data_IF_813897540141
#
_entry.id   IF_813897540141
#
_cell.length_a   1.000
_cell.length_b   1.000
_cell.length_c   1.000
_cell.angle_alpha   90.00
_cell.angle_beta   90.00
_cell.angle_gamma   90.00
#
_symmetry.space_group_name_H-M   'P 1'
#
loop_
_entity.id
_entity.type
_entity.pdbx_description
1 polymer ?
#
# COMPACT_ATOMS: atom_id res chain seq x y z
N UNK A 1 23.90 5.73 15.37
CA UNK A 1 22.45 4.62 15.53
C UNK A 1 21.37 5.23 15.91
N UNK A 2 21.58 6.47 16.63
CA UNK A 2 20.74 6.94 17.54
C UNK A 2 19.60 7.04 16.69
N UNK A 3 19.87 8.14 15.49
CA UNK A 3 17.85 8.76 14.83
C UNK A 3 17.34 7.14 13.69
N UNK A 4 17.82 6.24 14.19
CA UNK A 4 16.98 4.84 13.51
C UNK A 4 16.51 4.43 14.78
N UNK A 5 16.35 4.56 16.09
CA UNK A 5 16.22 4.05 17.31
C UNK A 5 15.03 4.89 17.45
N UNK A 6 14.78 5.83 16.64
CA UNK A 6 13.51 7.55 17.33
C UNK A 6 12.44 6.67 15.72
N UNK A 7 13.08 5.61 15.02
CA UNK A 7 11.84 4.69 13.97
C UNK A 7 11.31 3.46 14.40
N UNK A 8 12.11 2.93 15.71
CA UNK A 8 11.64 1.88 15.53
C UNK A 8 10.12 1.81 16.37
N UNK A 9 9.49 3.01 16.49
CA UNK A 9 7.74 2.60 16.92
C UNK A 9 7.21 2.75 15.73
N UNK A 10 7.47 3.41 14.32
CA UNK A 10 6.62 3.34 13.25
C UNK A 10 7.56 2.07 12.73
N UNK A 11 7.97 1.25 12.74
CA UNK A 11 8.48 0.11 12.10
C UNK A 11 7.50 -1.10 13.08
N UNK A 12 7.38 -1.14 14.36
CA UNK A 12 6.71 -1.76 14.71
C UNK A 12 5.13 -1.52 14.85
N UNK A 13 4.75 -0.20 14.56
CA UNK A 13 3.54 0.04 14.14
C UNK A 13 3.11 -0.37 13.02
N UNK A 14 4.07 -0.32 11.67
CA UNK A 14 3.54 -0.50 10.42
C UNK A 14 3.73 -2.66 10.51
N UNK A 15 4.69 -3.10 11.34
CA UNK A 15 4.69 -4.22 10.98
C UNK A 15 3.32 -5.06 11.52
N UNK A 16 2.95 -4.33 12.51
CA UNK A 16 1.77 -4.57 13.54
C UNK A 16 -0.11 -4.76 12.55
N UNK A 17 0.77 -3.12 11.98
CA UNK A 17 -0.72 -3.32 10.76
C UNK A 17 -0.27 -3.95 9.64
N UNK A 18 0.52 -4.57 9.16
CA UNK A 18 0.79 -5.34 7.93
C UNK A 18 0.82 -7.10 8.31
N UNK A 19 0.78 -7.39 9.48
CA UNK A 19 0.61 -8.48 10.15
C UNK A 19 -0.93 -8.87 9.97
N UNK A 20 -1.36 -7.65 10.61
CA UNK A 20 -2.87 -7.36 10.91
C UNK A 20 -3.92 -7.96 9.71
N UNK A 21 -3.30 -6.85 8.52
CA UNK A 21 -3.72 -7.54 7.11
C UNK A 21 -3.62 -8.70 6.45
N UNK A 22 -2.42 -8.83 6.43
CA UNK A 22 -1.73 -10.25 5.75
C UNK A 22 -2.25 -11.20 6.36
N UNK A 23 -2.83 -11.27 7.64
CA UNK A 23 -3.50 -12.53 8.28
C UNK A 23 -4.76 -13.17 8.01
N UNK A 24 -5.32 -11.77 7.37
CA UNK A 24 -7.15 -11.96 7.15
C UNK A 24 -6.88 -12.53 5.83
N UNK A 25 -5.98 -11.89 4.84
CA UNK A 25 -6.00 -11.99 3.59
C UNK A 25 -6.70 -13.73 2.79
N UNK A 26 -5.36 -14.79 3.51
CA UNK A 26 -5.80 -16.03 2.99
C UNK A 26 -7.10 -16.58 2.95
N UNK A 27 -7.96 -16.01 4.57
CA UNK A 27 -9.12 -16.33 4.97
C UNK A 27 -10.46 -15.74 3.84
N UNK A 28 -10.02 -14.51 3.38
CA UNK A 28 -11.76 -13.61 2.60
C UNK A 28 -12.35 -14.47 1.68
N UNK A 29 -11.60 -15.43 0.55
CA UNK A 29 -12.04 -16.30 0.14
C UNK A 29 -13.16 -17.10 0.64
N UNK A 30 -12.59 -17.66 1.49
CA UNK A 30 -13.49 -18.86 2.81
C UNK A 30 -14.99 -17.87 2.62
N UNK A 31 -14.52 -16.69 3.41
CA UNK A 31 -15.57 -16.32 4.05
C UNK A 31 -16.40 -15.13 3.03
N UNK A 32 -16.06 -14.91 1.87
CA UNK A 32 -16.82 -14.64 0.97
C UNK A 32 -17.81 -15.92 0.16
N UNK A 33 -17.05 -17.31 -0.30
CA UNK A 33 -17.74 -18.08 -0.51
C UNK A 33 -19.01 -18.35 0.40
N UNK A 34 -18.68 -18.55 1.98
CA UNK A 34 -19.97 -18.86 2.55
C UNK A 34 -20.77 -18.07 2.63
N UNK A 35 -20.38 -16.67 2.89
CA UNK A 35 -21.78 -15.89 2.91
C UNK A 35 -22.63 -15.64 1.44
N UNK A 36 -21.97 -15.89 0.23
CA UNK A 36 -22.95 -15.50 -0.87
C UNK A 36 -23.13 -16.60 -1.35
N UNK A 37 -22.58 -18.00 -1.54
CA UNK A 37 -23.07 -19.15 -1.89
C UNK A 37 -22.35 -19.94 -1.41
N UNK A 38 -23.24 -20.04 0.33
CA UNK A 38 -22.89 -21.63 0.96
C UNK A 38 -22.91 -22.55 0.52
N UNK A 39 -22.40 -23.76 0.53
CA UNK A 39 -22.00 -25.00 0.28
C UNK A 39 -21.49 -25.29 -1.74
N UNK A 40 -21.25 -24.41 -1.86
CA UNK A 40 -20.54 -24.09 -3.40
C UNK A 40 -19.07 -23.88 -3.75
N UNK A 41 -17.96 -24.37 -4.52
CA UNK A 41 -17.03 -23.87 -4.72
C UNK A 41 -16.92 -22.67 -5.65
N UNK A 42 -17.85 -22.84 -6.99
CA UNK A 42 -17.72 -21.67 -7.73
C UNK A 42 -18.98 -21.00 -7.23
N UNK A 43 -18.72 -19.25 -7.45
CA UNK A 43 -19.54 -18.60 -7.18
C UNK A 43 -19.17 -17.72 -8.40
N UNK A 44 -19.98 -17.23 -9.09
CA UNK A 44 -19.46 -16.09 -10.36
C UNK A 44 -19.51 -14.32 -9.57
N UNK A 45 -20.71 -14.13 -8.72
CA UNK A 45 -21.13 -12.82 -7.68
C UNK A 45 -19.58 -12.84 -7.21
N UNK A 46 -18.58 -13.44 -6.47
CA UNK A 46 -17.72 -13.81 -5.18
C UNK A 46 -16.23 -12.83 -6.13
N UNK A 47 -16.58 -13.31 -7.75
CA UNK A 47 -15.06 -12.88 -8.42
C UNK A 47 -15.96 -11.84 -9.16
N UNK A 48 -16.91 -11.18 -9.35
CA UNK A 48 -17.22 -9.91 -9.86
C UNK A 48 -17.15 -8.68 -8.92
N UNK A 49 -17.53 -9.23 -7.50
CA UNK A 49 -17.75 -8.28 -6.47
C UNK A 49 -16.27 -8.15 -6.15
N UNK A 50 -15.79 -9.19 -6.04
CA UNK A 50 -13.94 -8.71 -5.78
C UNK A 50 -12.91 -8.11 -6.71
N UNK A 51 -13.59 -8.35 -7.91
CA UNK A 51 -13.10 -7.47 -9.04
C UNK A 51 -13.33 -6.29 -9.19
N UNK A 52 -14.84 -5.57 -8.78
CA UNK A 52 -15.39 -4.37 -8.58
C UNK A 52 -14.66 -3.92 -7.42
N UNK A 53 -14.65 -4.66 -6.47
CA UNK A 53 -13.80 -3.67 -5.18
C UNK A 53 -12.67 -3.34 -5.50
N UNK A 54 -12.09 -4.31 -6.35
CA UNK A 54 -10.88 -3.99 -6.47
C UNK A 54 -10.21 -3.09 -7.58
N UNK A 55 -11.00 -2.84 -8.90
CA UNK A 55 -11.11 -1.85 -9.34
C UNK A 55 -11.64 -0.13 -8.17
N UNK A 56 -12.81 -0.06 -7.65
CA UNK A 56 -12.75 0.95 -7.54
C UNK A 56 -11.59 1.37 -5.95
N UNK A 57 -10.85 0.36 -5.43
CA UNK A 57 -9.74 1.01 -4.77
C UNK A 57 -8.78 1.19 -5.24
N UNK A 58 -7.97 0.73 -6.49
CA UNK A 58 -7.13 1.06 -7.24
C UNK A 58 -7.58 2.38 -7.91
N UNK A 59 -8.62 2.67 -8.32
CA UNK A 59 -8.68 4.19 -9.19
C UNK A 59 -9.03 5.60 -7.98
N UNK A 60 -9.50 4.78 -6.76
CA UNK A 60 -9.76 5.76 -5.33
C UNK A 60 -8.50 6.19 -5.18
N UNK A 61 -7.40 5.01 -5.13
CA UNK A 61 -6.19 5.68 -4.34
C UNK A 61 -5.55 6.09 -5.43
N UNK A 62 -5.44 6.02 -6.71
CA UNK A 62 -5.18 7.67 -7.65
C UNK A 62 -5.29 8.64 -6.87
N UNK A 63 -6.28 8.66 -6.82
CA UNK A 63 -6.83 10.58 -6.03
C UNK A 63 -6.48 10.43 -4.60
N UNK A 64 -6.54 9.43 -3.79
CA UNK A 64 -6.75 9.69 -2.24
C UNK A 64 -5.29 9.28 -1.94
N UNK A 65 -4.07 9.39 -2.41
CA UNK A 65 -3.51 8.93 -1.94
C UNK A 65 -2.10 10.20 -1.99
N UNK A 66 -2.30 10.90 -3.14
CA UNK A 66 -1.62 12.69 -3.46
C UNK A 66 -2.28 13.77 -2.42
N UNK A 67 -3.62 13.36 -1.83
CA UNK A 67 -4.12 14.11 -1.35
C UNK A 67 -3.69 14.06 0.29
N UNK A 68 -3.78 12.68 0.62
CA UNK A 68 -3.20 12.10 1.96
C UNK A 68 -2.17 12.85 2.33
N UNK A 69 -0.85 12.45 1.03
CA UNK A 69 0.13 12.97 0.90
C UNK A 69 0.66 14.78 1.37
N UNK A 70 -0.27 15.46 0.40
CA UNK A 70 -0.38 16.88 0.92
C UNK A 70 -0.91 17.25 2.32
N UNK A 71 -2.30 16.98 2.83
CA UNK A 71 -2.53 16.92 4.35
C UNK A 71 -1.35 16.18 5.21
N UNK A 72 -1.16 15.28 4.66
CA UNK A 72 0.03 15.39 5.88
C UNK A 72 1.44 16.06 6.03
N UNK A 73 1.47 16.86 4.82
CA UNK A 73 2.89 17.77 4.90
C UNK A 73 2.35 18.74 5.74
N UNK A 74 0.87 19.19 5.72
CA UNK A 74 0.47 20.51 6.52
C UNK A 74 -0.17 19.85 8.27
N UNK A 75 -0.97 18.54 8.19
CA UNK A 75 -1.48 18.38 9.36
C UNK A 75 -0.60 17.83 10.51
N UNK A 76 0.88 16.98 9.30
CA UNK A 76 1.85 16.55 9.76
C UNK A 76 1.85 14.85 10.04
N UNK A 77 2.51 14.11 9.67
CA UNK A 77 2.68 12.84 9.38
C UNK A 77 1.79 11.43 10.84
N UNK A 78 1.83 12.02 11.64
CA UNK A 78 1.57 11.51 13.22
C UNK A 78 0.27 11.46 13.06
N UNK A 79 -0.09 12.32 12.73
CA UNK A 79 -1.71 12.95 12.79
C UNK A 79 -2.28 12.21 11.50
N UNK A 80 -2.10 12.62 10.51
CA UNK A 80 -2.63 11.92 8.99
C UNK A 80 -2.38 9.99 9.15
N UNK A 81 -1.02 9.11 9.51
CA UNK A 81 -1.28 8.25 9.63
C UNK A 81 -2.31 7.68 10.37
N UNK A 82 -2.84 8.31 11.81
CA UNK A 82 -3.83 7.60 12.54
C UNK A 82 -4.78 7.28 11.35
N UNK A 83 -5.65 7.88 10.91
CA UNK A 83 -6.51 7.83 10.21
C UNK A 83 -6.79 6.59 9.16
N UNK A 84 -5.80 6.09 8.05
CA UNK A 84 -5.71 4.52 7.30
C UNK A 84 -5.75 3.71 8.78
N UNK A 85 -5.19 3.92 10.10
CA UNK A 85 -4.57 2.64 11.21
C UNK A 85 -6.34 2.61 12.12
N UNK A 86 -6.69 3.77 11.91
CA UNK A 86 -7.83 3.90 12.46
C UNK A 86 -9.26 2.77 12.35
N UNK A 87 -9.35 3.59 10.51
CA UNK A 87 -9.98 3.28 9.38
C UNK A 87 -10.09 1.52 9.27
N UNK A 88 -8.62 1.13 9.07
CA UNK A 88 -9.07 -0.64 9.09
C UNK A 88 -8.73 -1.22 9.95
N UNK A 89 -9.50 -0.60 11.48
CA UNK A 89 -10.17 -1.57 12.14
C UNK A 89 -11.81 -2.29 11.47
N UNK A 90 -12.61 -0.80 11.34
CA UNK A 90 -13.61 -1.19 11.02
C UNK A 90 -14.22 -2.51 10.15
N UNK A 91 -13.73 -2.94 9.07
CA UNK A 91 -14.16 -3.88 8.25
C UNK A 91 -13.68 -5.38 9.07
N UNK A 92 -12.26 -5.08 9.76
CA UNK A 92 -12.27 -6.32 10.44
C UNK A 92 -13.24 -7.14 11.57
N UNK A 93 -13.51 -5.81 12.41
CA UNK A 93 -14.14 -5.97 13.34
C UNK A 93 -15.70 -6.38 12.79
N UNK A 94 -16.17 -5.87 11.73
CA UNK A 94 -17.47 -6.68 11.28
C UNK A 94 -17.57 -7.75 10.58
N UNK A 95 -16.15 -8.74 10.57
CA UNK A 95 -16.02 -9.59 10.38
C UNK A 95 -15.89 -10.68 11.27
N UNK A 96 -15.61 -9.98 12.33
CA UNK A 96 -15.10 -10.68 14.05
C UNK A 96 -16.17 -10.63 14.73
N UNK A 97 -17.46 -9.88 14.42
CA UNK A 97 -18.66 -9.98 14.98
C UNK A 97 -19.92 -10.89 14.39
N UNK A 98 -19.61 -11.00 13.63
CA UNK A 98 -20.40 -12.23 12.40
C UNK A 98 -19.92 -12.30 10.56
N UNK A 99 -20.35 -13.13 10.59
CA UNK A 99 -19.55 -13.63 9.30
C UNK A 99 -21.32 -13.69 8.32
N UNK A 100 -22.40 -13.11 8.21
CA UNK A 100 -23.43 -13.86 7.36
C UNK A 100 -23.70 -12.73 6.30
N UNK A 101 -25.11 -12.98 5.58
CA UNK A 101 -24.54 -12.59 3.92
C UNK A 101 -24.53 -10.93 4.04
N UNK A 102 -25.32 -10.19 5.14
CA UNK A 102 -26.07 -8.57 5.43
C UNK A 102 -24.16 -8.15 6.25
N UNK A 103 -23.57 -9.03 7.04
CA UNK A 103 -22.38 -8.66 7.39
C UNK A 103 -21.23 -8.77 6.57
N UNK A 104 -21.29 -9.00 5.21
CA UNK A 104 -20.73 -9.56 4.70
C UNK A 104 -20.72 -8.18 3.51
N UNK A 105 -22.00 -7.96 3.24
CA UNK A 105 -22.33 -6.54 2.23
C UNK A 105 -21.58 -5.25 3.13
N UNK A 106 -21.74 -5.22 4.67
CA UNK A 106 -21.20 -4.18 5.32
C UNK A 106 -19.76 -4.22 5.50
N UNK A 107 -19.29 -5.44 5.62
CA UNK A 107 -18.23 -5.25 5.20
C UNK A 107 -17.36 -4.99 4.27
N UNK A 108 -17.97 -5.36 2.75
CA UNK A 108 -17.77 -4.76 1.34
C UNK A 108 -17.80 -3.48 0.66
N UNK A 109 -18.65 -3.11 1.63
CA UNK A 109 -19.21 -1.57 1.18
C UNK A 109 -17.82 -0.58 1.95
N UNK A 110 -17.73 -1.13 3.47
CA UNK A 110 -17.08 -0.28 4.13
C UNK A 110 -15.47 0.05 3.79
N UNK A 111 -14.92 -1.70 3.68
CA UNK A 111 -13.76 -1.81 3.05
C UNK A 111 -13.47 -1.63 1.45
N UNK A 112 -14.45 -1.26 1.09
CA UNK A 112 -14.29 -0.40 -0.68
C UNK A 112 -14.35 1.24 0.25
N UNK A 113 -14.60 1.43 0.38
CA UNK A 113 -14.47 2.82 1.14
C UNK A 113 -13.31 3.52 2.12
N UNK A 114 -12.80 2.35 3.21
CA UNK A 114 -11.90 2.42 3.86
C UNK A 114 -10.28 2.31 3.56
N UNK A 115 -10.24 1.56 2.44
CA UNK A 115 -9.64 0.26 1.51
C UNK A 115 -8.29 1.76 0.54
N UNK A 116 -9.67 2.57 0.16
CA UNK A 116 -9.10 3.96 -0.67
C UNK A 116 -7.98 4.84 -0.01
N UNK A 117 -8.12 4.63 1.34
CA UNK A 117 -7.12 4.96 2.63
C UNK A 117 -6.17 4.74 2.96
N UNK A 118 -6.52 3.56 3.17
CA UNK A 118 -5.59 2.45 3.95
C UNK A 118 -4.47 1.88 2.97
N UNK A 119 -4.69 1.32 2.24
CA UNK A 119 -3.84 0.61 1.34
C UNK A 119 -2.53 1.37 0.58
N UNK A 120 -3.14 2.39 0.18
CA UNK A 120 -1.32 3.15 -0.07
C UNK A 120 -1.16 4.25 0.88
N UNK A 121 -2.31 4.44 1.92
CA UNK A 121 -1.71 5.43 2.95
C UNK A 121 -0.53 5.35 4.13
N UNK A 122 -0.67 4.23 4.57
CA UNK A 122 -0.15 3.64 5.78
C UNK A 122 1.44 3.89 5.17
N UNK A 123 1.91 3.25 3.91
CA UNK A 123 2.80 3.16 2.93
C UNK A 123 3.48 4.44 2.90
N UNK A 124 2.50 4.80 1.81
CA UNK A 124 2.80 6.76 2.00
C UNK A 124 3.82 7.25 3.11
N UNK A 125 2.46 6.97 3.76
CA UNK A 125 3.42 8.30 4.99
C UNK A 125 4.12 7.50 5.61
N UNK A 126 4.16 6.31 5.87
CA UNK A 126 5.70 5.47 6.58
C UNK A 126 6.66 5.97 5.74
N UNK A 127 6.65 5.89 4.74
CA UNK A 127 7.92 6.29 3.48
C UNK A 127 8.16 7.78 3.49
N UNK A 128 7.30 8.87 3.86
CA UNK A 128 7.41 10.31 4.08
C UNK A 128 7.83 10.50 5.69
N UNK A 129 7.63 9.24 6.39
CA UNK A 129 8.12 9.32 7.80
C UNK A 129 9.06 9.35 7.88
N UNK A 130 9.95 8.20 7.25
CA UNK A 130 11.10 8.25 7.06
C UNK A 130 12.07 9.11 6.26
N UNK A 131 11.53 9.49 5.37
CA UNK A 131 12.31 10.61 4.29
C UNK A 131 12.70 11.95 5.53
N UNK A 132 11.64 12.17 6.02
CA UNK A 132 11.63 13.28 6.96
C UNK A 132 12.65 13.20 7.97
N UNK A 133 12.72 11.84 8.77
CA UNK A 133 13.40 12.06 10.00
C UNK A 133 14.99 11.77 10.03
N UNK A 134 15.33 10.77 8.66
CA UNK A 134 16.62 10.74 7.85
C UNK A 134 17.40 11.20 7.47
N UNK A 135 18.57 11.77 7.41
CA UNK A 135 19.63 12.54 6.17
C UNK A 135 19.57 11.56 5.35
N UNK A 136 20.03 12.15 3.73
CA UNK A 136 19.97 12.27 2.85
C UNK A 136 20.93 10.75 2.26
N UNK A 137 22.08 10.49 3.05
CA UNK A 137 22.97 9.64 3.48
C UNK A 137 22.69 7.86 4.00
N UNK A 138 21.65 8.37 4.71
CA UNK A 138 21.35 7.03 5.15
C UNK A 138 19.58 6.77 4.80
N UNK A 139 19.20 7.53 3.98
CA UNK A 139 17.73 7.21 3.71
C UNK A 139 17.28 5.58 3.01
N UNK A 140 18.44 5.56 1.71
CA UNK A 140 18.43 4.33 0.95
C UNK A 140 18.46 3.08 2.62
N UNK A 141 19.31 3.08 3.29
CA UNK A 141 19.42 2.23 3.85
C UNK A 141 18.39 1.72 5.48
N UNK A 142 17.35 3.30 5.84
CA UNK A 142 16.45 3.14 6.15
C UNK A 142 14.74 2.30 5.66
N UNK A 143 14.94 2.82 3.98
CA UNK A 143 13.72 2.20 2.97
C UNK A 143 14.00 0.98 3.10
N UNK A 144 15.02 0.35 2.71
CA UNK A 144 15.52 -0.93 2.54
C UNK A 144 15.24 -1.58 4.62
N UNK A 145 15.02 -1.20 5.69
CA UNK A 145 14.92 -1.51 6.92
C UNK A 145 13.17 -1.82 6.65
N UNK A 146 12.34 -0.71 6.37
CA UNK A 146 10.95 -0.53 6.42
C UNK A 146 10.49 -1.38 5.07
N UNK A 147 11.23 -1.70 4.26
CA UNK A 147 10.60 -2.73 3.28
C UNK A 147 11.13 -4.21 3.94
N UNK A 148 11.85 -4.11 4.63
CA UNK A 148 11.78 -5.62 5.27
C UNK A 148 10.97 -6.23 6.05
N UNK A 149 10.75 -4.68 6.77
CA UNK A 149 9.32 -4.48 8.24
C UNK A 149 8.23 -5.27 7.26
N UNK A 150 8.24 -4.88 6.22
CA UNK A 150 6.24 -5.30 5.25
C UNK A 150 6.80 -6.32 5.13
N UNK A 151 7.99 -7.14 4.18
CA UNK A 151 8.15 -8.35 4.05
C UNK A 151 8.04 -9.22 5.43
N UNK A 152 8.43 -8.99 6.48
CA UNK A 152 8.43 -9.32 7.55
C UNK A 152 6.95 -9.65 8.13
N UNK A 153 6.34 -8.90 8.27
CA UNK A 153 4.94 -8.62 8.13
C UNK A 153 4.29 -9.93 7.30
N UNK A 154 4.24 -9.79 6.51
CA UNK A 154 4.11 -11.03 4.88
C UNK A 154 4.17 -12.44 5.39
N UNK A 155 5.47 -12.58 6.14
CA UNK A 155 5.50 -13.70 6.28
C UNK A 155 4.73 -14.04 7.93
N UNK A 156 4.92 -13.52 8.47
CA UNK A 156 4.49 -13.28 10.23
C UNK A 156 2.90 -13.87 9.66
N UNK A 157 1.89 -12.47 8.97
CA UNK A 157 0.78 -12.49 9.11
C UNK A 157 0.23 -13.55 8.14
N UNK A 158 0.93 -14.27 6.90
CA UNK A 158 0.49 -15.47 6.39
C UNK A 158 0.48 -17.13 7.03
N UNK A 159 1.54 -17.00 8.35
CA UNK A 159 2.63 -18.00 8.55
C UNK A 159 1.14 -18.47 9.97
N UNK A 160 0.46 -16.85 10.54
CA UNK A 160 -0.33 -16.97 11.35
C UNK A 160 -1.66 -17.48 10.92
N UNK A 161 -2.16 -16.64 9.98
CA UNK A 161 -3.62 -17.29 9.15
C UNK A 161 -3.06 -18.52 8.79
N UNK A 162 -2.03 -19.31 8.15
CA UNK A 162 -2.32 -20.69 8.35
C UNK A 162 -2.19 -21.31 9.40
N UNK A 163 -2.04 -21.24 11.25
CA UNK A 163 -2.13 -21.92 12.24
C UNK A 163 -3.26 -21.43 12.65
N UNK A 164 -3.93 -20.27 12.57
CA UNK A 164 -5.21 -19.64 13.39
C UNK A 164 -6.40 -20.50 12.38
N UNK A 165 -7.51 -20.79 13.09
CA UNK A 165 -8.66 -20.99 12.83
C UNK A 165 -8.95 -19.98 12.11
N UNK A 166 -10.14 -19.72 10.87
CA UNK A 166 -11.05 -18.69 10.41
C UNK A 166 -11.84 -18.15 11.49
N UNK A 167 -12.47 -18.92 12.41
CA UNK A 167 -13.20 -18.36 12.91
C UNK A 167 -12.29 -17.33 13.76
N UNK A 168 -11.05 -17.36 14.30
CA UNK A 168 -10.39 -16.48 15.51
C UNK A 168 -9.27 -15.65 14.74
N UNK A 169 -9.14 -15.79 13.21
CA UNK A 169 -8.39 -14.97 12.44
C UNK A 169 -8.77 -13.71 12.35
N UNK A 170 -9.78 -13.54 12.21
CA UNK A 170 -10.66 -12.10 12.06
C UNK A 170 -10.71 -11.03 13.57
N UNK A 171 -10.88 -12.08 14.52
CA UNK A 171 -10.72 -11.39 16.01
C UNK A 171 -9.27 -10.68 16.40
N UNK A 172 -8.35 -11.96 16.20
CA UNK A 172 -6.78 -11.54 16.51
C UNK A 172 -6.42 -10.56 15.62
N UNK A 173 -6.83 -10.46 14.27
CA UNK A 173 -6.72 -9.24 13.48
C UNK A 173 -7.14 -8.11 13.92
N UNK A 174 -8.57 -8.13 14.49
CA UNK A 174 -8.98 -6.75 14.96
C UNK A 174 -8.44 -5.93 15.90
N UNK A 175 -7.77 -7.37 17.05
CA UNK A 175 -7.17 -6.75 18.34
C UNK A 175 -5.65 -6.30 17.75
N UNK A 176 -5.09 -7.02 17.22
CA UNK A 176 -3.25 -6.91 16.36
C UNK A 176 -3.78 -5.39 15.77
N UNK A 177 -4.42 -4.96 15.08
CA UNK A 177 -5.20 -3.49 14.28
C UNK A 177 -4.93 -2.53 15.55
N UNK A 178 -6.26 -2.76 16.36
CA UNK A 178 -6.53 -1.93 17.54
C UNK A 178 -5.04 -1.48 18.24
N UNK A 179 -4.01 -2.49 18.20
CA UNK A 179 -3.10 -2.37 19.27
C UNK A 179 -1.65 -1.38 18.32
N UNK A 180 -1.61 -1.61 16.95
CA UNK A 180 -1.16 -1.33 16.34
C UNK A 180 -1.20 0.57 16.72
N UNK A 181 -2.88 0.71 16.00
CA UNK A 181 -3.35 2.34 16.20
C UNK A 181 -3.10 2.50 17.50
N UNK A 182 -3.51 2.13 18.60
CA UNK A 182 -2.94 2.94 20.05
C UNK A 182 -1.46 2.63 20.24
N UNK A 183 -0.68 1.60 19.93
CA UNK A 183 0.55 1.55 19.96
C UNK A 183 1.50 3.04 19.43
N UNK A 184 1.01 3.01 17.86
CA UNK A 184 1.42 4.55 17.38
C UNK A 184 0.62 5.30 17.80
N UNK A 185 -0.46 5.91 18.58
CA UNK A 185 -0.81 7.02 19.05
C UNK A 185 -0.38 7.32 20.00
N UNK A 186 0.70 6.67 20.53
CA UNK A 186 0.85 7.13 22.37
C UNK A 186 2.49 7.24 21.97
N UNK A 187 3.80 6.27 21.32
CA UNK A 187 4.95 5.93 21.12
C UNK A 187 5.46 6.99 19.74
N UNK A 188 4.77 6.86 18.95
CA UNK A 188 4.66 7.86 17.70
C UNK A 188 5.18 9.30 18.00
N UNK A 189 6.83 9.54 18.01
CA UNK A 189 6.70 11.25 18.20
C UNK A 189 6.11 12.18 16.82
N UNK A 190 5.68 13.28 17.72
CA UNK A 190 5.13 13.93 17.38
C UNK A 190 6.10 15.32 16.68
N UNK A 191 6.42 15.78 15.32
CA UNK A 191 7.20 16.86 15.13
C UNK A 191 6.84 18.18 15.66
N UNK A 192 5.43 18.69 15.78
CA UNK A 192 4.66 19.70 15.58
C UNK A 192 5.06 20.23 16.99
N UNK A 193 5.89 19.75 17.85
CA UNK A 193 5.66 19.94 19.33
C UNK A 193 7.34 20.26 20.10
N UNK A 194 8.51 20.24 19.07
CA UNK A 194 9.86 19.99 19.45
C UNK A 194 10.38 21.07 19.03
N UNK A 195 9.72 22.52 18.17
CA UNK A 195 10.42 23.56 17.56
C UNK A 195 9.90 24.32 18.47
N UNK A 196 11.00 24.84 19.29
CA UNK A 196 10.50 26.28 20.16
C UNK A 196 9.53 27.62 19.99
N UNK A 197 8.84 28.13 20.91
CA UNK A 197 8.45 29.71 20.87
C UNK A 197 7.77 29.75 19.84
N UNK A 198 6.10 29.59 19.66
CA UNK A 198 5.54 30.29 19.07
C UNK A 198 4.26 31.02 20.06
N UNK A 199 4.72 31.76 21.00
CA UNK A 199 3.81 32.89 21.51
C UNK A 199 2.25 33.01 20.70
N UNK A 200 1.18 32.49 20.87
CA UNK A 200 0.35 32.35 20.31
C UNK A 200 -0.21 33.60 19.81
N UNK A 201 -0.61 33.95 18.88
CA UNK A 201 -0.96 34.92 18.41
C UNK A 201 -3.09 34.83 18.14
N UNK A 202 -3.44 34.28 18.97
CA UNK A 202 -4.67 34.02 19.11
C UNK A 202 -5.26 34.78 19.96
N UNK A 203 -4.58 35.36 21.47
CA UNK A 203 -5.09 36.18 22.06
C UNK A 203 -4.36 37.39 22.67
N UNK A 204 -4.40 38.39 22.20
CA UNK A 204 -4.39 39.77 22.82
C UNK A 204 -4.78 40.64 21.34
N UNK A 205 -6.02 40.93 21.20
CA UNK A 205 -6.62 41.66 20.62
C UNK A 205 -7.79 42.44 21.17
N UNK A 206 -7.83 43.47 22.52
CA UNK A 206 -8.60 43.78 23.11
C UNK A 206 -7.99 45.27 24.33
N UNK A 207 -8.44 46.17 23.37
CA UNK A 207 -7.59 47.45 24.16
C UNK A 207 -6.49 47.53 23.33
N UNK A 208 -5.83 48.81 22.97
CA UNK A 208 -6.41 50.23 22.51
C UNK A 208 -6.49 50.55 20.80
N UNK A 209 -7.08 52.03 20.78
CA UNK A 209 -7.48 52.70 19.61
C UNK A 209 -6.05 53.19 19.20
N UNK A 210 -6.24 53.78 18.10
CA UNK A 210 -6.21 54.73 16.98
C UNK A 210 -5.75 54.81 15.67
N UNK A 211 -6.88 55.49 14.99
CA UNK A 211 -5.73 55.82 13.32
C UNK A 211 -6.21 55.18 12.17
N UNK A 212 -7.13 54.45 11.60
CA UNK A 212 -7.72 54.69 10.14
C UNK A 212 -6.37 54.95 8.92
N UNK A 213 -6.78 53.84 7.95
CA UNK A 213 -6.68 53.80 6.18
C UNK A 213 -7.44 52.25 6.42
N UNK A 214 -8.07 53.05 4.49
CA UNK A 214 -8.83 51.78 4.40
C UNK A 214 -8.55 50.32 3.60
N UNK A 215 -9.01 49.10 4.13
CA UNK A 215 -9.48 47.86 3.40
C UNK A 215 -8.48 47.41 2.14
N UNK A 216 -7.97 46.60 3.27
CA UNK A 216 -7.75 44.99 2.33
C UNK A 216 -7.39 44.34 3.59
N UNK A 217 -8.56 43.12 3.53
CA UNK A 217 -8.17 42.13 4.15
C UNK A 217 -7.32 41.19 3.37
N UNK A 218 -6.80 40.32 4.58
CA UNK A 218 -5.74 39.36 4.31
C UNK A 218 -6.26 38.32 4.50
N UNK A 219 -6.85 37.59 3.06
CA UNK A 219 -7.65 36.39 2.81
C UNK A 219 -6.55 35.61 3.15
N UNK A 220 -6.97 34.70 3.98
CA UNK A 220 -6.34 32.88 4.27
C UNK A 220 -6.31 32.39 2.59
N UNK A 221 -4.99 32.08 2.55
CA UNK A 221 -4.86 31.37 1.30
C UNK A 221 -6.01 30.12 1.37
N UNK A 222 -6.40 29.79 -0.14
CA UNK A 222 -7.48 29.01 -0.24
C UNK A 222 -7.18 27.65 -0.05
N UNK A 223 -7.81 26.57 0.66
CA UNK A 223 -7.50 25.01 0.93
C UNK A 223 -7.35 24.25 0.06
N UNK A 224 -7.86 24.38 -0.93
CA UNK A 224 -8.09 23.83 -2.46
C UNK A 224 -7.17 23.87 -3.49
N UNK A 225 -6.52 24.81 -3.80
CA UNK A 225 -5.20 25.24 -4.76
C UNK A 225 -4.54 24.46 -5.27
N UNK A 226 -4.14 23.38 -4.31
CA UNK A 226 -2.70 21.88 -4.97
C UNK A 226 -3.33 20.95 -4.76
N UNK A 227 -4.62 20.42 -4.87
CA UNK A 227 -4.99 19.40 -5.55
C UNK A 227 -4.44 19.36 -6.96
N UNK A 228 -3.68 18.04 -6.88
CA UNK A 228 -3.04 17.50 -8.51
C UNK A 228 -4.14 17.38 -9.28
N UNK A 229 -4.65 17.99 -10.31
CA UNK A 229 -5.49 17.70 -11.25
C UNK A 229 -5.53 16.40 -12.04
N UNK A 230 -6.54 16.19 -12.57
CA UNK A 230 -6.48 15.27 -13.47
C UNK A 230 -5.47 15.87 -15.01
N UNK A 231 -5.73 17.04 -15.01
CA UNK A 231 -5.21 17.84 -16.38
C UNK A 231 -3.60 17.56 -16.17
N UNK A 232 -3.11 17.35 -14.73
CA UNK A 232 -1.69 17.97 -14.48
C UNK A 232 -0.89 16.70 -14.34
N UNK A 233 -2.01 15.26 -14.18
CA UNK A 233 -1.06 14.00 -14.51
C UNK A 233 -1.34 13.34 -15.64
N UNK A 234 -2.33 14.23 -16.36
CA UNK A 234 -1.98 13.97 -18.08
C UNK A 234 -0.91 14.67 -18.91
N UNK A 235 -0.97 16.30 -18.33
CA UNK A 235 -0.05 17.06 -18.75
C UNK A 235 1.74 16.39 -18.80
N UNK A 236 1.95 15.83 -17.52
CA UNK A 236 3.19 15.07 -16.50
C UNK A 236 3.01 14.02 -17.58
N UNK A 237 2.72 12.85 -17.72
CA UNK A 237 2.69 11.97 -18.69
C UNK A 237 3.01 12.17 -20.11
N UNK A 238 2.55 13.36 -20.65
CA UNK A 238 3.04 13.83 -22.01
C UNK A 238 4.23 15.10 -21.91
N UNK A 239 4.95 14.95 -20.56
CA UNK A 239 6.68 15.70 -20.53
C UNK A 239 7.48 15.03 -21.55
N UNK A 240 7.37 13.62 -20.97
CA UNK A 240 8.56 13.15 -22.35
C UNK A 240 8.47 11.58 -22.13
N UNK A 241 8.71 11.15 -23.67
CA UNK A 241 8.32 9.94 -24.23
C UNK A 241 8.44 8.86 -23.06
N UNK A 242 9.48 8.82 -23.05
CA UNK A 242 9.78 7.80 -21.71
C UNK A 242 9.54 7.28 -20.74
N UNK A 243 8.90 8.59 -19.96
CA UNK A 243 8.22 8.39 -18.98
C UNK A 243 6.70 8.25 -19.21
N UNK A 244 5.93 8.40 -20.23
CA UNK A 244 5.03 8.07 -20.66
C UNK A 244 4.89 6.56 -21.06
N UNK A 245 6.30 5.64 -21.57
CA UNK A 245 6.03 4.49 -22.19
C UNK A 245 6.17 3.66 -20.28
N UNK A 246 7.21 3.97 -19.24
CA UNK A 246 6.78 3.57 -17.92
C UNK A 246 5.63 3.47 -17.37
N UNK A 247 5.04 4.65 -17.75
CA UNK A 247 3.76 4.64 -16.97
C UNK A 247 2.71 3.90 -17.60
N UNK A 248 2.61 3.46 -18.86
CA UNK A 248 2.15 2.54 -19.49
C UNK A 248 2.14 1.49 -18.82
N UNK A 249 3.55 1.06 -19.18
CA UNK A 249 3.81 -0.41 -18.59
C UNK A 249 3.82 -0.99 -17.54
N UNK A 250 3.94 0.12 -16.07
CA UNK A 250 3.46 -0.02 -14.87
C UNK A 250 1.81 -0.34 -14.90
N UNK A 251 1.25 0.54 -15.31
CA UNK A 251 -0.76 0.42 -15.54
C UNK A 251 -0.85 -0.77 -15.71
N UNK A 252 -0.26 -1.57 -16.88
CA UNK A 252 -1.01 -2.58 -17.49
C UNK A 252 -0.20 -3.69 -16.24
N UNK A 253 1.22 -3.69 -15.89
CA UNK A 253 1.68 -4.86 -14.81
C UNK A 253 0.38 -4.90 -13.69
N UNK A 254 0.43 -3.34 -13.03
CA UNK A 254 -0.67 -3.49 -11.89
C UNK A 254 -2.43 -3.92 -12.12
N UNK A 255 -2.89 -3.89 -13.69
CA UNK A 255 -3.59 -4.38 -13.87
C UNK A 255 -4.06 -5.60 -13.71
N UNK A 256 -2.81 -6.29 -14.00
CA UNK A 256 -2.76 -8.00 -14.43
C UNK A 256 -2.62 -8.27 -13.18
N UNK A 257 -2.06 -8.22 -12.28
CA UNK A 257 -2.05 -8.14 -11.12
C UNK A 257 -2.85 -7.76 -9.93
N UNK A 258 -3.80 -7.03 -10.50
CA UNK A 258 -5.25 -6.78 -9.75
C UNK A 258 -6.09 -7.86 -10.05
N UNK A 259 -5.70 -8.24 -11.53
CA UNK A 259 -6.78 -9.10 -12.00
C UNK A 259 -6.99 -10.08 -11.51
N UNK A 260 -5.16 -10.71 -11.84
CA UNK A 260 -5.05 -12.25 -10.52
C UNK A 260 -5.07 -12.41 -9.14
N UNK A 261 -4.88 -11.38 -8.29
CA UNK A 261 -5.82 -10.96 -6.83
C UNK A 261 -7.12 -11.13 -6.82
N UNK A 262 -7.76 -10.86 -7.51
CA UNK A 262 -9.37 -10.52 -7.74
C UNK A 262 -10.26 -12.30 -8.16
N UNK A 263 -9.25 -12.48 -8.74
CA UNK A 263 -9.76 -14.19 -9.27
C UNK A 263 -9.03 -15.42 -8.53
N UNK A 264 -7.70 -15.55 -8.87
CA UNK A 264 -6.86 -16.70 -8.58
C UNK A 264 -7.19 -17.09 -7.55
N UNK A 265 -7.77 -16.49 -6.07
CA UNK A 265 -8.06 -17.81 -5.11
C UNK A 265 -9.45 -18.23 -5.56
N UNK A 266 -9.95 -18.09 -6.23
CA UNK A 266 -11.65 -18.32 -6.48
C UNK A 266 -11.45 -19.25 -6.90
N UNK A 267 -10.72 -19.06 -8.30
CA UNK A 267 -10.21 -20.49 -9.53
C UNK A 267 -10.03 -21.91 -8.60
N UNK A 268 -8.55 -20.93 -7.89
CA UNK A 268 -8.40 -22.49 -6.97
C UNK A 268 -9.20 -23.38 -6.08
N UNK A 269 -10.63 -22.45 -6.03
CA UNK A 269 -11.09 -23.03 -4.95
C UNK A 269 -12.10 -23.49 -5.94
N UNK A 270 -12.44 -23.31 -6.61
CA UNK A 270 -13.53 -23.90 -7.46
C UNK A 270 -13.16 -25.24 -8.34
N UNK A 271 -11.98 -25.13 -8.77
CA UNK A 271 -10.96 -26.10 -9.53
C UNK A 271 -10.29 -27.19 -8.37
N UNK A 272 -10.01 -26.99 -7.19
CA UNK A 272 -8.85 -27.93 -6.76
C UNK A 272 -9.67 -27.38 -5.02
N UNK A 273 -10.59 -27.04 -5.15
CA UNK A 273 -11.22 -27.04 -3.11
C UNK A 273 -10.27 -26.48 -2.34
N UNK A 274 -9.62 -25.96 -2.82
CA UNK A 274 -8.66 -24.84 -1.73
C UNK A 274 -9.18 -23.90 -0.90
N UNK A 275 -8.67 -24.21 0.14
CA UNK A 275 -9.22 -23.87 1.36
C UNK A 275 -7.77 -22.66 2.26
N UNK A 276 -8.14 -22.00 3.08
CA UNK A 276 -7.32 -20.84 3.66
C UNK A 276 -5.90 -21.35 3.85
N UNK A 277 -6.00 -23.05 4.31
CA UNK A 277 -4.49 -23.45 4.58
C UNK A 277 -3.48 -23.19 3.29
N UNK A 278 -4.32 -23.81 2.31
CA UNK A 278 -3.20 -24.08 0.87
C UNK A 278 -2.95 -22.49 0.28
N UNK A 279 -4.37 -21.69 1.15
CA UNK A 279 -3.86 -20.33 -0.21
C UNK A 279 -2.52 -19.79 0.96
N UNK A 280 -2.78 -19.69 2.43
CA UNK A 280 -1.74 -19.47 2.95
C UNK A 280 -0.30 -20.30 2.53
N UNK A 281 -0.02 -21.64 2.27
CA UNK A 281 0.76 -22.48 1.69
C UNK A 281 1.41 -21.76 0.65
N UNK A 282 1.02 -21.72 -0.47
CA UNK A 282 0.86 -20.48 -1.41
C UNK A 282 1.52 -18.86 -1.40
N UNK A 283 0.89 -18.41 -0.59
CA UNK A 283 1.60 -17.22 -0.25
C UNK A 283 2.92 -16.99 0.60
N UNK A 284 2.87 -18.26 1.61
CA UNK A 284 4.39 -17.95 2.36
C UNK A 284 5.37 -18.33 1.15
N UNK A 285 5.06 -19.59 0.21
CA UNK A 285 6.20 -19.97 -0.52
C UNK A 285 6.71 -18.57 -1.74
N UNK A 286 5.31 -17.79 -2.07
CA UNK A 286 5.81 -16.68 -2.58
C UNK A 286 6.43 -15.56 -1.99
N UNK A 287 6.13 -15.37 -0.83
CA UNK A 287 6.25 -14.20 0.29
C UNK A 287 8.24 -14.69 0.59
N UNK A 288 8.73 -16.18 0.79
CA UNK A 288 9.78 -16.53 0.88
C UNK A 288 10.55 -16.62 -0.56
N UNK A 289 9.88 -16.66 -1.56
CA UNK A 289 10.70 -16.90 -3.06
C UNK A 289 11.39 -15.09 -3.02
N UNK A 290 10.14 -14.53 -2.49
CA UNK A 290 10.54 -13.49 -3.17
C UNK A 290 11.34 -12.48 -2.28
N UNK A 291 11.36 -12.81 -0.56
CA UNK A 291 12.40 -12.36 0.36
C UNK A 291 13.61 -12.75 -0.33
N UNK A 292 13.78 -14.09 -0.69
CA UNK A 292 15.63 -14.73 -1.33
C UNK A 292 15.47 -13.53 -2.66
N UNK A 293 14.75 -13.24 -3.28
CA UNK A 293 15.08 -12.54 -4.37
C UNK A 293 15.36 -11.31 -4.24
N UNK A 294 14.85 -10.37 -3.08
CA UNK A 294 15.28 -9.27 -3.04
C UNK A 294 16.45 -9.41 -1.86
N UNK A 295 17.19 -9.96 -1.00
CA UNK A 295 18.16 -10.10 -0.42
C UNK A 295 19.00 -10.48 -1.45
N UNK A 296 19.30 -11.71 -2.00
CA UNK A 296 20.05 -12.45 -2.57
C UNK A 296 20.63 -11.50 -4.00
N UNK A 297 19.30 -12.20 -4.40
CA UNK A 297 19.45 -12.01 -6.44
C UNK A 297 19.44 -11.03 -6.49
N UNK A 298 18.74 -9.99 -6.10
CA UNK A 298 18.95 -8.49 -6.76
C UNK A 298 20.28 -7.46 -6.37
N UNK A 299 20.99 -7.62 -5.30
CA UNK A 299 22.30 -7.25 -4.94
C UNK A 299 22.96 -8.15 -6.06
N UNK A 300 22.81 -9.33 -6.26
CA UNK A 300 23.79 -10.18 -7.24
C UNK A 300 23.62 -9.89 -8.60
N UNK A 301 22.71 -9.63 -9.24
CA UNK A 301 22.25 -9.52 -10.23
C UNK A 301 22.33 -7.82 -11.22
N UNK A 302 21.95 -6.31 -9.79
CA UNK A 302 21.96 -5.23 -10.73
C UNK A 302 23.62 -4.97 -10.77
N UNK A 303 24.81 -5.15 -10.60
CA UNK A 303 26.24 -4.85 -11.12
C UNK A 303 25.92 -5.70 -12.65
N UNK A 304 25.27 -6.74 -13.22
CA UNK A 304 25.79 -7.43 -14.40
C UNK A 304 24.75 -6.83 -15.41
N UNK A 305 23.31 -6.75 -14.62
CA UNK A 305 22.07 -6.61 -15.65
C UNK A 305 21.46 -5.34 -15.64
N UNK A 306 21.52 -4.73 -16.72
CA UNK A 306 20.37 -2.79 -16.89
C UNK A 306 19.26 -3.21 -16.20
N UNK A 307 18.67 -2.08 -15.74
CA UNK A 307 17.57 -2.68 -14.91
C UNK A 307 16.32 -2.25 -15.86
N UNK A 308 16.42 -1.77 -17.12
CA UNK A 308 15.50 -2.51 -18.37
C UNK A 308 15.34 -3.88 -18.64
N UNK A 309 16.93 -4.11 -18.61
CA UNK A 309 16.35 -5.99 -19.27
C UNK A 309 15.88 -6.50 -17.90
N UNK A 310 16.07 -5.98 -16.23
CA UNK A 310 15.73 -6.71 -15.27
C UNK A 310 14.06 -6.43 -15.44
N UNK A 311 13.05 -5.65 -15.41
CA UNK A 311 12.13 -5.17 -15.89
C UNK A 311 11.85 -6.08 -16.78
N UNK A 312 12.15 -6.25 -17.89
CA UNK A 312 11.69 -7.34 -19.36
C UNK A 312 11.25 -8.42 -18.74
N UNK A 313 12.43 -8.75 -17.99
CA UNK A 313 12.84 -10.65 -17.51
C UNK A 313 11.24 -10.59 -17.17
N UNK A 314 11.28 -9.61 -15.43
CA UNK A 314 10.17 -9.79 -14.63
C UNK A 314 8.87 -9.60 -15.38
N UNK A 315 8.56 -9.29 -16.14
CA UNK A 315 7.56 -8.98 -17.22
C UNK A 315 7.42 -10.05 -17.90
N UNK A 316 8.14 -10.72 -18.66
CA UNK A 316 8.37 -11.99 -19.13
C UNK A 316 7.80 -13.20 -18.11
N UNK A 317 8.56 -13.10 -17.04
CA UNK A 317 8.70 -14.25 -16.13
C UNK A 317 6.60 -14.14 -15.80
N UNK A 318 6.52 -12.51 -15.37
CA UNK A 318 5.25 -12.53 -14.84
C UNK A 318 3.83 -13.50 -15.90
N UNK A 319 4.21 -12.88 -16.96
CA UNK A 319 3.56 -13.38 -18.15
C UNK A 319 3.18 -14.90 -18.21
N UNK A 320 4.57 -15.80 -18.05
CA UNK A 320 4.59 -17.16 -17.89
C UNK A 320 3.55 -17.30 -16.37
N UNK A 321 4.34 -17.21 -15.83
CA UNK A 321 3.39 -17.08 -14.28
C UNK A 321 2.16 -16.75 -14.35
N UNK A 322 1.51 -15.92 -15.03
CA UNK A 322 0.12 -16.05 -15.22
C UNK A 322 -0.75 -16.78 -16.32
N UNK A 323 -0.18 -17.57 -16.91
CA UNK A 323 -0.49 -18.26 -18.04
C UNK A 323 -0.15 -19.87 -17.42
N UNK A 324 0.56 -20.05 -16.81
CA UNK A 324 0.69 -21.18 -15.96
C UNK A 324 -0.35 -21.61 -14.40
N UNK A 325 -0.68 -20.18 -13.84
CA UNK A 325 -1.82 -20.37 -13.00
C UNK A 325 -3.41 -20.66 -13.90
N UNK A 326 -3.33 -19.61 -14.76
CA UNK A 326 -4.46 -20.17 -15.80
C UNK A 326 -5.12 -21.44 -16.29
N UNK A 327 -3.73 -22.26 -16.61
CA UNK A 327 -3.87 -23.58 -17.27
C UNK A 327 -3.55 -24.61 -16.24
N UNK A 328 -3.61 -24.27 -14.99
CA UNK A 328 -3.43 -25.39 -13.73
C UNK A 328 -4.07 -26.20 -13.86
N UNK A 329 -3.68 -27.48 -14.45
CA UNK A 329 -4.20 -29.32 -14.96
C UNK A 329 -4.18 -29.58 -13.40
N UNK A 330 -3.38 -29.21 -12.01
CA UNK A 330 -3.18 -30.41 -11.17
C UNK A 330 -2.62 -29.41 -9.88
N UNK A 331 -3.15 -29.84 -8.69
CA UNK A 331 -2.64 -29.13 -7.56
C UNK A 331 -1.30 -27.96 -7.61
N UNK A 332 -0.45 -29.24 -7.87
CA UNK A 332 1.12 -28.44 -7.43
C UNK A 332 1.40 -27.63 -8.49
N UNK A 333 0.33 -27.07 -9.68
CA UNK A 333 1.00 -26.34 -10.59
C UNK A 333 1.13 -25.11 -10.03
N UNK A 334 -0.14 -24.26 -9.42
CA UNK A 334 -0.10 -23.18 -8.74
C UNK A 334 1.04 -23.15 -8.11
N UNK A 335 1.75 -23.99 -6.57
CA UNK A 335 2.90 -24.18 -5.97
C UNK A 335 4.26 -24.09 -7.12
N UNK A 336 4.27 -24.66 -8.29
CA UNK A 336 5.44 -24.74 -8.95
C UNK A 336 5.21 -23.11 -9.25
N UNK A 337 4.71 -23.14 -10.15
CA UNK A 337 4.79 -21.49 -10.62
C UNK A 337 4.99 -20.65 -9.60
N UNK A 338 4.76 -20.48 -8.31
CA UNK A 338 4.92 -19.61 -7.45
C UNK A 338 6.38 -19.26 -7.43
N UNK A 339 7.73 -20.29 -8.21
CA UNK A 339 9.12 -20.42 -8.34
C UNK A 339 9.32 -19.26 -8.84
N UNK A 340 8.85 -18.96 -9.88
CA UNK A 340 8.87 -17.83 -11.00
C UNK A 340 8.77 -16.57 -9.58
N UNK A 341 7.78 -16.28 -8.82
CA UNK A 341 7.61 -14.90 -8.47
C UNK A 341 8.99 -14.20 -8.08
N UNK A 342 10.17 -15.30 -7.62
CA UNK A 342 11.52 -14.37 -7.28
C UNK A 342 11.93 -13.33 -8.76
N UNK A 343 11.46 -13.89 -10.05
CA UNK A 343 11.72 -12.93 -11.07
C UNK A 343 10.86 -11.61 -11.18
N UNK A 344 9.70 -12.09 -10.68
CA UNK A 344 8.60 -10.73 -11.17
C UNK A 344 8.85 -10.07 -10.00
N UNK A 345 9.15 -10.21 -9.04
CA UNK A 345 9.48 -9.22 -7.51
C UNK A 345 10.53 -7.98 -7.72
N UNK A 346 11.22 -7.94 -9.50
CA UNK A 346 11.76 -7.05 -9.61
C UNK A 346 11.34 -5.96 -10.22
N UNK A 347 10.10 -6.23 -10.49
CA UNK A 347 9.64 -5.49 -11.55
C UNK A 347 9.45 -4.18 -10.88
N UNK A 348 9.02 -3.55 -9.38
CA UNK A 348 8.36 -3.40 -8.79
C UNK A 348 9.78 -1.57 -8.46
N UNK A 349 10.48 -2.70 -8.10
CA UNK A 349 12.13 -2.21 -7.73
C UNK A 349 12.89 -1.44 -9.57
N UNK A 350 12.41 -2.32 -9.95
CA UNK A 350 13.25 -1.79 -11.44
C UNK A 350 12.61 -0.54 -12.16
N UNK A 351 10.86 -0.63 -12.10
CA UNK A 351 10.53 0.33 -12.49
C UNK A 351 10.20 1.60 -10.99
N UNK A 352 10.96 1.52 -10.13
CA UNK A 352 11.23 2.68 -9.24
C UNK A 352 12.73 3.52 -9.64
N UNK A 353 13.54 2.42 -10.16
CA UNK A 353 14.79 2.79 -10.30
C UNK A 353 14.70 3.64 -11.77
N UNK A 354 14.23 3.01 -13.04
CA UNK A 354 14.14 3.69 -14.33
C UNK A 354 13.22 4.74 -13.87
N UNK A 355 11.87 5.09 -13.36
CA UNK A 355 11.34 6.11 -12.97
C UNK A 355 12.32 7.24 -11.99
N UNK A 356 12.89 7.41 -10.96
CA UNK A 356 13.87 7.95 -10.51
C UNK A 356 14.58 8.50 -11.03
N UNK A 357 15.37 7.81 -12.46
CA UNK A 357 16.41 8.78 -13.28
C UNK A 357 15.96 9.21 -14.04
N UNK A 358 14.99 9.04 -14.77
CA UNK A 358 14.09 10.16 -15.74
C UNK A 358 13.89 11.62 -15.09
N UNK A 359 13.25 11.68 -13.52
CA UNK A 359 12.85 12.95 -13.16
C UNK A 359 14.22 13.85 -12.83
N UNK A 360 15.19 12.77 -12.68
CA UNK A 360 16.77 13.32 -12.00
C UNK A 360 16.81 14.22 -13.45
N UNK A 361 16.99 13.60 -14.65
CA UNK A 361 17.43 14.23 -15.53
C UNK A 361 16.69 15.74 -16.09
N UNK A 362 15.49 15.74 -15.70
CA UNK A 362 14.46 16.90 -16.12
C UNK A 362 14.43 17.88 -15.09
N UNK A 363 15.34 18.19 -14.25
CA UNK A 363 14.84 18.50 -13.05
C UNK A 363 15.17 20.61 -13.52
N UNK A 364 15.81 20.74 -14.25
CA UNK A 364 16.30 22.12 -14.83
C UNK A 364 15.20 22.91 -15.44
N UNK A 365 13.68 21.79 -15.50
CA UNK A 365 12.97 22.81 -16.55
C UNK A 365 11.40 22.70 -15.96
N UNK A 366 11.15 22.41 -14.62
CA UNK A 366 9.44 22.12 -14.07
C UNK A 366 9.98 21.63 -12.62
N UNK A 367 9.89 22.74 -11.78
CA UNK A 367 10.36 22.70 -10.11
C UNK A 367 9.34 22.28 -9.42
N UNK A 368 9.70 21.43 -8.27
CA UNK A 368 8.73 21.22 -7.12
C UNK A 368 7.64 20.31 -6.76
N UNK A 369 6.56 20.24 -7.59
CA UNK A 369 5.36 19.16 -7.19
C UNK A 369 5.93 17.67 -7.20
N UNK A 370 7.25 17.45 -8.25
CA UNK A 370 7.36 15.80 -8.86
C UNK A 370 7.78 15.05 -7.86
N UNK A 371 8.77 15.52 -6.75
CA UNK A 371 9.02 14.47 -6.02
C UNK A 371 7.98 14.07 -4.66
N UNK A 372 7.11 14.74 -4.58
CA UNK A 372 5.62 14.15 -4.17
C UNK A 372 5.09 13.69 -4.97
N UNK A 373 4.70 13.67 -6.22
CA UNK A 373 4.29 12.92 -7.18
C UNK A 373 5.22 11.65 -7.57
N UNK A 374 6.13 11.52 -7.53
CA UNK A 374 7.16 9.99 -7.62
C UNK A 374 6.81 9.80 -6.82
N UNK A 375 6.28 10.16 -4.98
CA UNK A 375 6.30 8.99 -4.05
C UNK A 375 4.74 8.83 -4.06
N UNK A 376 3.64 9.86 -4.84
CA UNK A 376 2.15 9.23 -5.38
C UNK A 376 1.89 8.23 -5.97
N UNK A 377 2.93 7.97 -7.37
CA UNK A 377 2.86 7.02 -8.14
C UNK A 377 3.86 6.46 -7.98
N UNK A 378 4.45 6.19 -6.93
CA UNK A 378 5.51 4.75 -6.22
C UNK A 378 4.41 4.36 -5.69
N UNK A 379 3.47 5.00 -4.82
CA UNK A 379 2.29 4.59 -4.06
C UNK A 379 1.56 4.30 -4.65
N UNK A 380 0.91 4.60 -5.97
CA UNK A 380 -0.32 4.10 -6.74
C UNK A 380 0.39 2.84 -7.40
N UNK A 381 1.29 2.64 -8.04
CA UNK A 381 1.88 1.36 -8.10
C UNK A 381 1.83 0.05 -7.27
N UNK A 382 2.48 0.74 -5.60
CA UNK A 382 2.02 0.06 -4.52
C UNK A 382 0.57 -0.37 -3.78
N UNK A 383 -0.69 0.15 -4.63
CA UNK A 383 -1.69 0.35 -4.13
C UNK A 383 -2.17 -0.87 -4.96
N UNK A 384 -1.52 -1.35 -5.79
CA UNK A 384 -1.34 -2.49 -6.86
C UNK A 384 -0.72 -3.96 -6.71
N UNK A 385 0.10 -3.64 -6.12
CA UNK A 385 1.17 -4.83 -5.84
C UNK A 385 1.65 -5.73 -4.04
N UNK A 386 0.14 -5.46 -3.32
CA UNK A 386 0.06 -5.85 -2.15
C UNK A 386 -1.77 -6.43 -1.87
#
# INVERSE_FOLDING_TARGET
MEKLTDLIHLFVTVFLSGLAFLMVFPAITDVTMTALCPGQDACSLAIYLSGFQQAIIGMGSVVVTPLIGNLSDQYGRKAMLTIPLTLSILPLAILAYSRTTNFFYAYYALRTLTAMVTDSGINCLALAYVADNISESRRASAFGILSGILLASFVCGTLAARLLPTSLTFKIAAVVSMISAVYMRIFLKDKVLDGENLTRPFLKSGLDETHQDDSESPKKPPVFKKILTLGDLISLLKCSATFSQVAVVAFFNSLAEGGIQASAMYYWKARFHFNKNQYADLLLLAGAAGMVSQLVFMPFLTPFISEEKLLSIGLFMGFINMFLYSISWSIWVPFAATALTVFIVFVPPSLRSITSKQVGANEQLCSCPKMHLLNSLVSVCYALDF
#
